data_IF_384319312956
#
_entry.id   IF_384319312956
#
_cell.length_a   1.000
_cell.length_b   1.000
_cell.length_c   1.000
_cell.angle_alpha   90.00
_cell.angle_beta   90.00
_cell.angle_gamma   90.00
#
_symmetry.space_group_name_H-M   'P 1'
#
loop_
_entity.id
_entity.type
_entity.pdbx_description
1 polymer ?
#
# COMPACT_ATOMS: atom_id res chain seq x y z
N UNK A 1 3.88 -9.85 42.81
CA UNK A 1 3.39 -8.87 41.95
C UNK A 1 4.27 -8.85 40.67
N UNK A 2 4.57 -9.39 39.61
CA UNK A 2 5.87 -9.33 38.52
C UNK A 2 4.63 -8.93 37.67
N UNK A 3 4.62 -7.77 37.16
CA UNK A 3 3.85 -7.22 35.52
C UNK A 3 5.27 -6.92 34.98
N UNK A 4 5.17 -7.74 33.73
CA UNK A 4 5.42 -6.64 32.30
C UNK A 4 5.26 -7.65 31.70
N UNK A 5 4.16 -7.72 31.05
CA UNK A 5 4.07 -8.44 29.39
C UNK A 5 4.98 -7.80 28.25
N UNK A 6 6.62 -8.00 28.12
CA UNK A 6 6.80 -8.02 27.11
C UNK A 6 6.43 -8.21 25.82
N UNK A 7 5.25 -8.11 25.28
CA UNK A 7 4.82 -8.07 23.88
C UNK A 7 5.68 -7.52 23.22
N UNK A 8 7.15 -8.32 23.01
CA UNK A 8 7.97 -8.26 21.86
C UNK A 8 6.92 -8.14 20.03
N UNK A 9 6.11 -7.34 19.96
CA UNK A 9 5.49 -7.28 19.31
C UNK A 9 6.74 -6.85 18.11
N UNK A 10 7.32 -6.99 17.15
CA UNK A 10 8.23 -7.21 16.44
C UNK A 10 6.64 -6.87 15.28
N UNK A 11 6.05 -5.68 15.64
CA UNK A 11 5.40 -5.16 14.34
C UNK A 11 6.12 -5.09 12.91
N UNK A 12 6.66 -6.17 12.09
CA UNK A 12 6.84 -5.76 11.57
C UNK A 12 6.72 -4.54 10.17
N UNK A 13 7.69 -3.39 10.73
CA UNK A 13 7.27 -2.44 10.09
C UNK A 13 7.21 -2.06 8.21
N UNK A 14 6.31 -2.93 8.26
CA UNK A 14 5.93 -3.61 6.46
C UNK A 14 5.40 -1.96 5.52
N UNK A 15 6.51 -1.49 5.39
CA UNK A 15 6.01 -0.25 4.53
C UNK A 15 4.61 -0.02 3.72
N UNK A 16 3.96 0.84 3.33
CA UNK A 16 3.04 1.16 3.06
C UNK A 16 3.07 0.17 1.37
N UNK A 17 2.04 0.02 0.70
CA UNK A 17 2.26 -1.00 -0.85
C UNK A 17 0.77 -0.80 -1.32
N UNK A 18 1.07 0.25 -2.03
CA UNK A 18 -0.12 0.70 -3.06
C UNK A 18 -0.01 0.01 -4.23
N UNK A 19 -1.17 -0.35 -5.00
CA UNK A 19 -1.14 -1.03 -6.41
C UNK A 19 -2.22 -0.07 -7.48
N UNK A 20 -1.46 0.35 -8.21
CA UNK A 20 -2.30 1.09 -9.47
C UNK A 20 -2.92 0.23 -10.89
N UNK A 21 -3.74 0.63 -11.01
CA UNK A 21 -4.14 -0.03 -12.54
C UNK A 21 -4.95 1.32 -13.24
N UNK A 22 -4.93 1.16 -14.57
CA UNK A 22 -5.26 2.71 -15.55
C UNK A 22 -5.40 3.94 -14.26
N UNK A 23 -6.08 4.96 -13.97
CA UNK A 23 -6.11 5.94 -13.45
C UNK A 23 -7.00 5.75 -11.86
N UNK A 24 -6.96 4.40 -11.14
CA UNK A 24 -7.01 3.96 -10.14
C UNK A 24 -6.41 3.73 -9.09
N UNK A 25 -6.70 3.40 -7.71
CA UNK A 25 -5.29 3.32 -6.67
C UNK A 25 -6.37 2.15 -6.02
N UNK A 26 -4.95 1.27 -5.21
CA UNK A 26 -5.36 0.58 -3.97
C UNK A 26 -4.57 0.39 -2.75
N UNK A 27 -4.94 0.17 -2.00
CA UNK A 27 -4.10 -0.13 -0.92
C UNK A 27 -3.69 -1.74 -0.74
N UNK A 28 -2.85 -2.08 -1.01
CA UNK A 28 -2.48 -3.80 -0.69
C UNK A 28 -1.93 -4.31 0.77
N UNK A 29 -0.87 -3.28 1.20
CA UNK A 29 -0.62 -3.70 2.34
C UNK A 29 0.21 -2.54 3.01
N UNK A 30 -0.30 -2.40 4.36
CA UNK A 30 -0.16 -0.96 5.28
C UNK A 30 -1.42 -0.57 5.97
N UNK A 31 -2.21 -1.60 5.64
CA UNK A 31 -4.13 -0.78 6.36
C UNK A 31 -3.62 -0.11 7.36
N UNK A 32 -2.53 -0.39 8.87
CA UNK A 32 -2.70 0.30 9.82
C UNK A 32 -1.87 1.98 10.20
N UNK A 33 -1.54 1.91 8.72
CA UNK A 33 -0.86 3.00 8.61
C UNK A 33 -1.49 4.01 7.80
N UNK A 34 -2.84 3.80 7.05
CA UNK A 34 -4.22 4.14 6.50
C UNK A 34 -4.32 5.66 6.72
N UNK A 35 -4.64 5.23 8.18
CA UNK A 35 -5.23 6.95 8.37
C UNK A 35 -4.09 7.77 8.87
N UNK A 36 -2.36 7.72 8.87
CA UNK A 36 -1.94 8.57 9.25
C UNK A 36 -1.35 8.74 7.22
N UNK A 37 -1.93 7.95 6.83
CA UNK A 37 -1.43 8.36 4.89
C UNK A 37 -2.40 8.94 5.19
N UNK A 38 -3.55 8.73 5.21
CA UNK A 38 -4.56 9.87 5.13
C UNK A 38 -5.18 11.41 5.54
N UNK A 39 -4.52 11.44 6.48
CA UNK A 39 -4.24 12.77 7.51
C UNK A 39 -2.91 13.25 6.73
N UNK A 40 -1.97 13.10 5.78
CA UNK A 40 -0.71 13.55 6.28
C UNK A 40 0.40 13.97 7.40
N UNK A 41 -0.47 12.87 8.06
CA UNK A 41 1.04 13.24 9.42
C UNK A 41 2.11 12.17 9.26
N UNK A 42 3.18 12.92 9.51
CA UNK A 42 4.73 12.31 9.29
C UNK A 42 5.12 10.68 10.30
N UNK A 43 3.65 10.02 10.44
CA UNK A 43 4.00 8.84 11.00
C UNK A 43 3.90 7.59 10.52
N UNK A 44 3.81 7.78 8.99
CA UNK A 44 4.05 6.48 8.26
C UNK A 44 5.37 5.85 7.75
N UNK A 45 5.31 4.75 7.11
CA UNK A 45 6.96 4.24 6.88
C UNK A 45 6.94 4.87 5.62
N UNK A 46 8.15 5.75 5.12
CA UNK A 46 8.31 5.98 3.58
C UNK A 46 9.92 5.39 3.33
N UNK A 47 10.09 5.22 2.16
CA UNK A 47 8.98 6.00 1.30
C UNK A 47 7.84 4.60 0.84
N UNK A 48 6.56 4.99 0.51
CA UNK A 48 5.45 4.50 -0.24
C UNK A 48 5.51 3.68 -1.61
N UNK A 49 5.46 2.24 -1.57
CA UNK A 49 5.57 1.76 -2.97
C UNK A 49 4.61 1.59 -3.31
N UNK A 50 4.47 1.86 -4.73
CA UNK A 50 3.29 1.84 -5.59
C UNK A 50 3.37 0.83 -6.67
N UNK A 51 3.07 -0.25 -6.86
CA UNK A 51 3.41 -1.10 -8.09
C UNK A 51 1.95 -0.86 -9.13
N UNK A 52 2.42 -0.25 -10.16
CA UNK A 52 2.10 -0.07 -11.47
C UNK A 52 1.51 -1.41 -12.29
N UNK A 53 0.59 -1.48 -12.31
CA UNK A 53 -0.02 -2.67 -13.53
C UNK A 53 -0.80 -2.28 -14.63
N UNK A 54 -0.35 -2.54 -15.79
CA UNK A 54 -0.92 -2.01 -17.17
C UNK A 54 -2.41 -2.20 -17.30
N UNK A 55 -3.13 -2.98 -16.20
CA UNK A 55 -4.66 -2.89 -16.62
C UNK A 55 -4.94 -3.89 -15.44
N UNK A 56 -6.54 -3.46 -15.11
CA UNK A 56 -6.98 -4.09 -14.07
C UNK A 56 -7.13 -5.86 -14.07
N UNK A 57 -7.01 -6.25 -15.92
CA UNK A 57 -6.98 -7.81 -15.54
C UNK A 57 -5.31 -8.63 -14.50
N UNK A 58 -4.11 -7.64 -15.02
CA UNK A 58 -2.85 -8.04 -14.56
C UNK A 58 -3.06 -7.75 -13.39
N UNK A 59 -3.79 -7.08 -12.86
CA UNK A 59 -4.02 -6.35 -11.46
C UNK A 59 -4.66 -7.59 -10.68
N UNK A 60 -5.61 -7.81 -11.16
CA UNK A 60 -7.09 -9.31 -11.04
C UNK A 60 -5.99 -10.15 -10.99
N UNK A 61 -5.05 -10.93 -11.97
CA UNK A 61 -4.32 -12.01 -12.17
C UNK A 61 -3.41 -12.09 -10.84
N UNK A 62 -2.36 -10.93 -10.77
CA UNK A 62 -1.42 -10.80 -9.51
C UNK A 62 -2.38 -11.37 -7.77
N UNK A 63 -3.41 -10.49 -7.86
CA UNK A 63 -4.46 -10.39 -6.47
C UNK A 63 -4.68 -12.14 -6.77
N UNK A 64 -4.91 -12.46 -7.78
CA UNK A 64 -5.74 -14.30 -7.63
C UNK A 64 -4.38 -14.81 -6.93
N UNK A 65 -3.54 -14.89 -7.83
CA UNK A 65 -2.25 -15.58 -7.37
C UNK A 65 -1.76 -15.42 -5.68
N UNK A 66 -1.93 -14.03 -5.14
CA UNK A 66 -1.49 -14.02 -3.45
C UNK A 66 -3.20 -14.46 -2.96
N UNK A 67 -3.86 -15.09 -3.53
CA UNK A 67 -5.04 -15.39 -2.82
C UNK A 67 -6.05 -14.06 -2.24
N UNK A 68 -6.08 -12.82 -2.64
CA UNK A 68 -6.26 -11.80 -2.62
C UNK A 68 -7.49 -11.65 -3.22
N UNK A 69 -8.60 -10.43 -2.93
CA UNK A 69 -9.53 -9.86 -4.05
C UNK A 69 -9.45 -8.53 -4.08
N UNK A 70 -9.34 -7.84 -5.42
CA UNK A 70 -9.63 -6.17 -5.56
C UNK A 70 -10.43 -5.75 -4.68
N UNK A 71 -11.94 -6.07 -4.71
CA UNK A 71 -13.20 -5.66 -4.27
C UNK A 71 -12.69 -5.68 -2.36
N UNK A 72 -11.93 -5.85 -1.77
CA UNK A 72 -11.31 -6.57 -0.28
C UNK A 72 -10.01 -5.54 -0.50
N UNK A 73 -9.29 -4.90 -1.37
CA UNK A 73 -8.53 -3.78 -0.99
C UNK A 73 -9.59 -2.48 -1.03
N UNK A 74 -8.70 -1.77 -0.19
CA UNK A 74 -8.84 -0.25 0.24
C UNK A 74 -8.89 1.39 -1.13
N UNK A 75 -10.05 1.45 -1.66
CA UNK A 75 -9.87 2.71 -2.47
C UNK A 75 -9.12 3.55 -2.13
N UNK A 76 -7.66 4.11 -3.06
CA UNK A 76 -7.02 5.49 -2.20
C UNK A 76 -7.19 6.42 -3.36
N UNK A 77 -7.82 7.77 -2.67
CA UNK A 77 -8.33 8.84 -3.66
C UNK A 77 -6.93 9.29 -4.22
N UNK A 78 -7.14 9.80 -5.66
CA UNK A 78 -6.16 10.26 -6.52
C UNK A 78 -5.31 11.37 -5.59
N UNK A 79 -6.03 12.30 -5.13
CA UNK A 79 -4.95 13.30 -4.68
C UNK A 79 -4.45 13.41 -3.27
N UNK A 80 -4.81 11.53 -2.94
CA UNK A 80 -3.56 11.43 -1.74
C UNK A 80 -1.97 10.83 -2.52
N UNK A 81 -2.41 10.30 -3.89
CA UNK A 81 -0.82 9.87 -4.71
C UNK A 81 -0.32 10.96 -4.89
N UNK A 82 -0.78 12.22 -5.67
CA UNK A 82 -0.52 13.06 -6.40
C UNK A 82 0.23 13.71 -4.98
N UNK A 83 0.17 13.82 -3.90
CA UNK A 83 0.27 14.64 -2.79
C UNK A 83 1.82 13.21 -2.56
N UNK A 84 1.67 12.40 -2.26
CA UNK A 84 2.72 11.73 -2.11
C UNK A 84 4.16 11.80 -3.29
N UNK A 85 3.56 12.16 -4.67
CA UNK A 85 4.24 12.23 -5.85
C UNK A 85 5.25 13.69 -5.56
N UNK A 86 4.32 14.73 -4.85
CA UNK A 86 4.83 16.22 -4.52
C UNK A 86 5.54 16.12 -3.70
N UNK A 87 5.65 15.62 -2.50
CA UNK A 87 6.56 15.14 -1.33
C UNK A 87 7.66 14.27 -1.48
N UNK A 88 8.12 13.93 -2.51
CA UNK A 88 9.07 12.64 -3.30
C UNK A 88 8.50 11.58 -2.49
N UNK A 89 7.52 11.16 -2.01
CA UNK A 89 7.50 10.15 -0.95
C UNK A 89 6.87 8.86 -1.14
N UNK A 90 7.30 8.77 -2.92
CA UNK A 90 6.41 7.53 -3.60
C UNK A 90 7.42 7.21 -4.37
N UNK A 91 8.07 5.93 -4.71
CA UNK A 91 8.15 5.33 -5.43
C UNK A 91 7.70 3.85 -5.78
N UNK A 92 7.70 4.41 -7.65
CA UNK A 92 6.64 3.60 -8.40
C UNK A 92 7.50 2.76 -8.84
N UNK A 93 7.01 1.57 -9.05
CA UNK A 93 7.19 -0.01 -9.48
C UNK A 93 6.34 -0.16 -10.63
N UNK A 94 7.20 -0.77 -11.83
CA UNK A 94 6.09 -1.60 -12.92
C UNK A 94 6.06 -3.10 -12.50
N UNK A 95 5.05 -3.34 -12.18
CA UNK A 95 4.72 -4.71 -12.11
C UNK A 95 5.22 -5.71 -13.00
N UNK A 96 5.65 -6.60 -13.42
CA UNK A 96 6.22 -7.46 -14.23
C UNK A 96 5.09 -8.26 -15.31
N UNK A 97 5.17 -8.03 -16.85
CA UNK A 97 4.02 -8.14 -17.39
C UNK A 97 4.05 -10.00 -17.59
N UNK A 98 2.75 -10.23 -17.23
CA UNK A 98 2.51 -11.26 -17.03
C UNK A 98 2.29 -12.12 -18.96
N UNK A 99 3.72 -12.74 -19.69
CA UNK A 99 3.76 -13.78 -20.61
C UNK A 99 2.62 -14.58 -20.11
#
# INVERSE_FOLDING_TARGET
>A
MENAIETSQAADDTGIILVQAEDAYWLLDGESHMSALLSGKAHYPTPVRMVAFDDLMALHAFLTTKNHQLASLWAVHPGIVDRLREDDELVTLTAPRAA
#
